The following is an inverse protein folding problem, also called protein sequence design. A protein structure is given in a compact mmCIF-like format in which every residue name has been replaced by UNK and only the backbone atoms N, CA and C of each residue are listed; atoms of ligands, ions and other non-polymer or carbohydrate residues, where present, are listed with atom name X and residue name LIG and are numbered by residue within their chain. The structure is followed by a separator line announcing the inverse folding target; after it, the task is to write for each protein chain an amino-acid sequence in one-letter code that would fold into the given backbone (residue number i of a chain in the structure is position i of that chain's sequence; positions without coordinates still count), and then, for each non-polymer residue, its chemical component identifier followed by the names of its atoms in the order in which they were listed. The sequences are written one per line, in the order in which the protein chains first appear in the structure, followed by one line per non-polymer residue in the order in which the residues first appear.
data_IF_650283469846
#
_entry.id   IF_650283469846
#
_cell.length_a   1.000
_cell.length_b   1.000
_cell.length_c   1.000
_cell.angle_alpha   90.00
_cell.angle_beta   90.00
_cell.angle_gamma   90.00
#
_symmetry.space_group_name_H-M   'P 1'
#
loop_
_entity.id
_entity.type
_entity.pdbx_description
1 polymer ?
#
# COMPACT_ATOMS: atom_id res chain seq x y z
N UNK A 1 -13.13 -3.48 -5.41
CA UNK A 1 -12.91 -2.04 -5.68
C UNK A 1 -14.04 -1.83 -6.80
N UNK A 2 -13.80 -0.65 -6.94
CA UNK A 2 -14.63 0.34 -8.08
C UNK A 2 -14.20 1.40 -9.20
N UNK A 3 -14.36 2.13 -9.95
CA UNK A 3 -13.67 3.10 -10.48
C UNK A 3 -13.21 4.10 -9.61
N UNK A 4 -13.98 4.52 -8.79
CA UNK A 4 -13.76 5.64 -7.75
C UNK A 4 -11.88 4.89 -6.60
N UNK A 5 -12.49 3.78 -6.74
CA UNK A 5 -10.63 3.30 -5.72
C UNK A 5 -10.04 3.53 -6.53
N UNK A 6 -9.78 2.81 -8.38
CA UNK A 6 -9.01 3.02 -8.93
C UNK A 6 -7.96 4.43 -9.49
N UNK A 7 -9.22 5.07 -9.27
CA UNK A 7 -8.72 6.79 -9.35
C UNK A 7 -7.52 7.15 -8.52
N UNK A 8 -8.22 6.60 -7.16
CA UNK A 8 -7.82 7.26 -5.52
C UNK A 8 -6.20 6.20 -5.60
N UNK A 9 -6.12 5.30 -6.34
CA UNK A 9 -5.03 4.16 -6.06
C UNK A 9 -4.23 4.37 -7.08
N UNK A 10 -4.28 5.30 -8.25
CA UNK A 10 -3.47 5.75 -9.08
C UNK A 10 -2.78 7.23 -8.81
N UNK A 11 -3.40 8.11 -7.97
CA UNK A 11 -2.94 9.16 -7.40
C UNK A 11 -1.62 8.78 -6.47
N UNK A 12 -2.15 7.54 -5.36
CA UNK A 12 -1.07 7.00 -4.74
C UNK A 12 0.07 6.86 -5.36
N UNK A 13 0.04 5.91 -6.45
CA UNK A 13 0.86 5.21 -7.08
C UNK A 13 1.59 6.56 -7.76
N UNK A 14 1.40 7.37 -8.49
CA UNK A 14 1.72 8.38 -8.89
C UNK A 14 2.69 9.24 -7.99
N UNK A 15 1.77 10.01 -6.74
CA UNK A 15 2.70 10.38 -5.76
C UNK A 15 3.92 9.62 -5.53
N UNK A 16 4.09 8.46 -5.34
CA UNK A 16 4.85 7.46 -4.75
C UNK A 16 5.87 7.14 -5.95
N UNK A 17 5.78 7.37 -6.80
CA UNK A 17 6.56 7.38 -8.26
C UNK A 17 7.59 8.94 -8.10
N UNK A 18 6.76 10.15 -7.42
CA UNK A 18 7.40 11.38 -8.09
C UNK A 18 8.27 11.80 -6.58
N UNK A 19 8.22 10.61 -5.49
CA UNK A 19 8.78 10.44 -4.53
C UNK A 19 10.52 10.04 -4.74
N UNK A 20 10.71 9.06 -5.83
CA UNK A 20 11.79 8.46 -6.43
C UNK A 20 12.15 7.45 -5.56
N UNK A 21 13.43 6.41 -5.85
CA UNK A 21 13.61 5.31 -5.23
C UNK A 21 13.96 5.10 -3.52
N UNK A 22 14.61 6.20 -3.17
CA UNK A 22 14.60 6.32 -1.61
C UNK A 22 13.46 6.91 -0.80
N UNK A 23 12.61 7.33 -1.52
CA UNK A 23 11.03 8.21 -0.67
C UNK A 23 10.09 6.76 -1.15
N UNK A 24 10.10 6.43 -2.18
CA UNK A 24 8.74 5.30 -2.11
C UNK A 24 8.85 4.50 -1.19
N UNK A 25 7.68 3.90 -0.91
CA UNK A 25 7.28 2.91 -0.01
C UNK A 25 6.48 1.84 -0.17
N UNK A 26 6.23 1.84 -1.31
CA UNK A 26 5.90 0.76 -2.15
C UNK A 26 6.67 0.07 -3.20
N UNK A 27 8.11 -0.21 -2.87
CA UNK A 27 9.11 -0.91 -3.38
C UNK A 27 8.66 -2.36 -3.51
N UNK A 28 9.28 -2.66 -4.87
CA UNK A 28 9.26 -4.48 -4.65
C UNK A 28 8.36 -4.60 -5.56
N UNK A 29 7.46 -6.04 -5.53
CA UNK A 29 6.60 -7.05 -5.64
C UNK A 29 5.49 -6.93 -4.63
N UNK A 30 4.61 -6.37 -5.21
CA UNK A 30 3.26 -6.38 -3.53
C UNK A 30 1.89 -6.82 -4.20
N UNK A 31 1.37 -7.63 -3.46
CA UNK A 31 -0.14 -7.60 -3.60
C UNK A 31 -0.79 -6.62 -2.99
N UNK A 32 -2.35 -6.04 -3.76
CA UNK A 32 -2.65 -4.68 -3.46
C UNK A 32 -3.90 -5.54 -2.60
N UNK A 33 -4.13 -5.42 -1.16
CA UNK A 33 -5.58 -5.73 -0.64
C UNK A 33 -6.45 -3.80 -0.37
N UNK A 34 -7.68 -4.71 -0.77
CA UNK A 34 -8.45 -3.26 -0.78
C UNK A 34 -9.93 -3.65 0.47
N UNK A 35 -9.68 -2.74 1.82
CA UNK A 35 -10.29 -3.16 2.55
C UNK A 35 -11.75 -1.95 3.54
N UNK A 36 -12.86 -2.42 3.09
CA UNK A 36 -13.75 -1.23 3.35
C UNK A 36 -14.57 -1.81 4.19
N UNK A 37 -14.49 -1.84 5.53
CA UNK A 37 -15.17 -2.35 6.81
C UNK A 37 -15.34 -1.26 7.64
N UNK A 38 -16.65 -0.20 7.33
CA UNK A 38 -17.21 0.58 8.20
C UNK A 38 -16.22 1.62 8.92
N UNK A 39 -14.65 1.83 9.23
CA UNK A 39 -13.39 2.47 9.39
C UNK A 39 -12.62 2.60 8.06
N UNK A 40 -11.98 3.90 7.79
CA UNK A 40 -11.77 5.14 6.56
C UNK A 40 -11.16 3.38 5.78
N UNK A 41 -11.72 3.87 4.38
CA UNK A 41 -10.92 2.71 3.36
C UNK A 41 -9.59 2.84 3.12
N UNK A 42 -8.91 1.51 3.14
CA UNK A 42 -7.58 1.54 2.94
C UNK A 42 -7.31 1.01 1.76
N UNK A 43 -5.94 1.02 1.17
CA UNK A 43 -5.17 -0.10 0.48
C UNK A 43 -4.13 -0.22 1.17
N UNK A 44 -3.19 -1.44 1.35
CA UNK A 44 -2.50 -2.57 1.42
C UNK A 44 -1.54 -2.88 0.52
N UNK A 45 -0.64 -2.26 0.74
CA UNK A 45 0.28 -3.21 -0.30
C UNK A 45 1.21 -4.68 0.29
N UNK A 46 0.87 -5.63 0.20
CA UNK A 46 0.97 -6.39 0.79
C UNK A 46 2.51 -7.01 0.21
N UNK A 47 3.96 -7.06 0.62
CA UNK A 47 5.12 -7.77 0.52
C UNK A 47 5.21 -9.21 0.88
N UNK A 48 4.64 -9.85 0.06
CA UNK A 48 4.97 -11.15 0.72
C UNK A 48 5.17 -12.07 -0.64
N UNK A 49 5.92 -13.02 -0.11
CA UNK A 49 6.47 -13.72 -1.10
C UNK A 49 5.52 -14.72 -1.71
N UNK A 50 4.71 -14.83 -0.97
CA UNK A 50 3.45 -15.91 -1.57
C UNK A 50 2.55 -15.35 -0.54
N UNK A 51 1.01 -15.99 -0.50
CA UNK A 51 0.20 -15.73 0.40
C UNK A 51 0.08 -15.88 1.68
N UNK A 52 0.99 -16.68 1.97
CA UNK A 52 1.45 -17.56 3.44
C UNK A 52 2.43 -16.52 4.02
N UNK A 53 3.86 -16.39 3.35
CA UNK A 53 5.37 -16.17 3.87
C UNK A 53 4.79 -14.44 3.68
N UNK A 54 5.35 -13.69 4.23
CA UNK A 54 5.50 -12.30 4.74
C UNK A 54 6.97 -11.81 5.07
N UNK A 55 7.93 -11.01 4.52
CA UNK A 55 9.42 -10.80 5.34
C UNK A 55 8.88 -9.24 5.86
N UNK A 56 7.90 -8.74 5.37
CA UNK A 56 7.67 -7.10 5.99
C UNK A 56 6.18 -7.09 6.43
N UNK A 57 6.04 -5.98 7.44
CA UNK A 57 4.44 -5.54 7.17
C UNK A 57 4.44 -4.41 6.02
N UNK A 58 2.65 -4.94 5.59
CA UNK A 58 2.38 -3.70 4.12
C UNK A 58 2.81 -2.71 5.08
N UNK A 59 2.61 -1.73 3.34
CA UNK A 59 2.72 -0.36 3.51
C UNK A 59 1.20 -0.25 3.08
N UNK A 60 0.40 0.46 4.32
CA UNK A 60 -1.25 0.67 4.07
C UNK A 60 -0.99 2.75 3.69
N UNK A 61 -1.81 2.75 2.78
CA UNK A 61 -2.72 3.87 2.47
C UNK A 61 -4.28 4.14 2.82
N UNK A 62 -4.74 5.42 3.46
CA UNK A 62 -6.11 5.50 3.01
C UNK A 62 -6.28 5.98 1.59
N UNK A 63 -7.52 5.78 1.06
CA UNK A 63 -7.73 6.04 -0.19
C UNK A 63 -8.14 7.25 -0.31
N UNK A 64 -7.87 8.41 0.32
CA UNK A 64 -7.26 10.14 0.12
C UNK A 64 -5.93 10.21 0.42
N UNK A 65 -4.93 9.14 -0.06
CA UNK A 65 -3.76 9.31 -0.09
C UNK A 65 -2.66 9.75 1.34
N UNK A 66 -3.40 9.54 2.40
CA UNK A 66 -2.67 9.64 3.34
C UNK A 66 -2.52 8.52 4.07
N UNK A 67 -0.71 8.14 4.24
CA UNK A 67 0.02 7.00 4.60
C UNK A 67 0.09 6.39 6.11
N UNK A 68 -0.72 5.62 6.55
CA UNK A 68 -1.49 5.36 7.84
C UNK A 68 -0.03 4.28 8.28
N UNK A 69 0.83 3.24 7.56
CA UNK A 69 1.85 2.88 8.04
C UNK A 69 2.88 2.57 6.51
N UNK A 70 3.82 3.09 7.04
CA UNK A 70 4.93 2.87 6.23
C UNK A 70 5.41 0.88 5.92
N UNK A 71 5.12 0.22 6.57
CA UNK A 71 4.96 -1.41 6.51
C UNK A 71 6.64 -1.16 7.10
N UNK A 72 7.57 -2.39 6.41
CA UNK A 72 8.67 -2.56 6.73
C UNK A 72 8.92 -4.03 7.70
N UNK A 73 10.21 -4.33 7.92
CA UNK A 73 10.87 -5.27 8.64
C UNK A 73 9.77 -6.13 9.85
N UNK A 74 9.01 -7.31 9.79
CA UNK A 74 8.64 -7.86 11.34
C UNK A 74 9.50 -7.82 11.79
N UNK A 75 10.74 -8.26 11.87
CA UNK A 75 11.82 -8.43 13.08
C UNK A 75 13.16 -7.58 12.25
N UNK A 76 12.85 -6.47 13.51
CA UNK A 76 14.19 -5.97 13.38
C UNK A 76 14.26 -4.61 14.80
#
# INVERSE_FOLDING_TARGET
MGLKQLEELVAILQGEIEKGRRGNNVLGTWHIHFEKQDEKPVFSFNKCESEVYCEERPTVFATDGELIDAGGPLFG
#
